data_IF_973461890772
#
_entry.id   IF_973461890772
#
_cell.length_a   1.000
_cell.length_b   1.000
_cell.length_c   1.000
_cell.angle_alpha   90.00
_cell.angle_beta   90.00
_cell.angle_gamma   90.00
#
_symmetry.space_group_name_H-M   'P 1'
#
loop_
_entity.id
_entity.type
_entity.pdbx_description
1 polymer ?
#
# COMPACT_ATOMS: atom_id res chain seq x y z
N UNK A 1 16.24 4.97 -21.24
CA UNK A 1 15.17 4.01 -22.40
C UNK A 1 14.38 4.15 -23.38
N UNK A 2 15.50 4.17 -24.11
CA UNK A 2 16.16 4.21 -25.85
C UNK A 2 14.20 4.65 -26.84
N UNK A 3 13.77 5.96 -25.97
CA UNK A 3 12.90 6.49 -27.05
C UNK A 3 13.36 6.51 -28.81
N UNK A 4 14.43 7.56 -28.67
CA UNK A 4 14.67 7.64 -30.40
C UNK A 4 13.90 7.92 -31.14
N UNK A 5 14.04 7.40 -31.98
CA UNK A 5 12.97 7.48 -33.33
C UNK A 5 11.12 7.16 -32.93
N UNK A 6 11.24 6.38 -32.03
CA UNK A 6 10.05 6.40 -31.74
C UNK A 6 8.92 7.76 -31.21
N UNK A 7 9.71 8.27 -30.58
CA UNK A 7 9.30 9.54 -29.43
C UNK A 7 9.09 10.58 -30.90
N UNK A 8 7.76 11.14 -30.83
CA UNK A 8 7.18 12.53 -31.63
C UNK A 8 6.77 13.34 -31.12
N UNK A 9 7.45 14.64 -31.13
CA UNK A 9 7.10 15.94 -30.18
C UNK A 9 5.68 16.37 -31.36
N UNK A 10 4.51 17.05 -30.42
CA UNK A 10 3.71 17.76 -31.04
C UNK A 10 3.69 18.82 -32.08
N UNK A 11 4.63 19.36 -32.45
CA UNK A 11 5.26 20.13 -33.30
C UNK A 11 5.48 19.36 -34.52
N UNK A 12 6.47 18.27 -34.67
CA UNK A 12 5.94 16.85 -35.52
C UNK A 12 5.12 16.35 -36.07
N UNK A 13 3.84 16.49 -35.21
CA UNK A 13 2.65 15.68 -35.66
C UNK A 13 1.51 16.40 -34.48
N UNK A 14 0.88 17.55 -35.38
CA UNK A 14 -0.26 18.19 -34.67
C UNK A 14 -1.17 17.66 -34.42
N UNK A 15 -1.58 16.60 -34.73
CA UNK A 15 -3.04 16.00 -35.27
C UNK A 15 -2.63 15.35 -33.33
N UNK A 16 -1.85 15.24 -32.66
CA UNK A 16 -1.70 14.56 -31.59
C UNK A 16 -2.25 15.88 -30.40
N UNK A 17 -2.08 17.20 -30.73
CA UNK A 17 -2.55 18.25 -30.04
C UNK A 17 -4.35 18.51 -30.53
N UNK A 18 -4.87 18.05 -31.13
CA UNK A 18 -6.20 18.30 -31.88
C UNK A 18 -6.64 16.87 -30.90
N UNK A 19 -6.28 16.13 -30.92
CA UNK A 19 -6.80 14.30 -30.42
C UNK A 19 -7.16 14.91 -28.83
N UNK A 20 -5.65 15.05 -28.39
CA UNK A 20 -5.72 14.93 -26.68
C UNK A 20 -5.11 16.09 -25.97
N UNK A 21 -5.91 17.37 -27.00
CA UNK A 21 -6.53 18.61 -26.22
C UNK A 21 -7.51 18.43 -25.07
N UNK A 22 -7.18 19.06 -23.83
CA UNK A 22 -7.93 19.23 -22.64
C UNK A 22 -8.22 20.33 -22.52
N UNK A 23 -9.55 20.87 -21.79
CA UNK A 23 -9.66 22.50 -21.37
C UNK A 23 -10.36 22.03 -20.07
N UNK A 24 -9.81 23.09 -18.95
CA UNK A 24 -10.52 23.26 -18.01
C UNK A 24 -11.66 23.98 -18.06
N UNK A 25 -12.51 23.34 -16.92
CA UNK A 25 -13.87 24.43 -16.78
C UNK A 25 -13.80 25.76 -16.28
N UNK A 26 -12.38 26.34 -15.72
CA UNK A 26 -12.31 27.33 -15.12
C UNK A 26 -12.77 28.63 -16.25
N UNK A 27 -12.80 29.95 -15.33
CA UNK A 27 -12.27 31.20 -16.73
C UNK A 27 -10.96 31.69 -16.00
N UNK A 28 -10.31 32.31 -16.34
CA UNK A 28 -9.75 32.03 -17.83
C UNK A 28 -10.08 30.56 -18.23
N UNK A 29 -10.11 29.85 -19.41
CA UNK A 29 -9.74 28.05 -19.55
C UNK A 29 -8.76 28.13 -19.48
N UNK A 30 -7.94 27.52 -19.25
CA UNK A 30 -6.46 26.51 -19.23
C UNK A 30 -6.55 25.36 -20.26
N UNK A 31 -5.67 25.84 -21.59
CA UNK A 31 -5.79 24.35 -22.55
C UNK A 31 -4.11 23.70 -22.40
N UNK A 32 -4.44 22.38 -22.50
CA UNK A 32 -3.26 21.41 -22.49
C UNK A 32 -3.04 20.89 -23.44
N UNK A 33 -2.75 20.49 -24.09
CA UNK A 33 -2.10 19.50 -25.03
C UNK A 33 -0.75 18.92 -24.67
N UNK A 34 -0.22 17.61 -25.26
CA UNK A 34 0.97 16.46 -24.85
C UNK A 34 2.31 17.36 -25.24
N UNK A 35 3.07 17.10 -24.92
CA UNK A 35 4.36 17.40 -25.77
C UNK A 35 4.59 16.89 -26.65
N UNK A 36 4.08 15.27 -26.84
CA UNK A 36 4.22 14.32 -27.94
C UNK A 36 3.78 13.29 -27.30
N UNK A 37 4.40 11.92 -28.09
CA UNK A 37 3.63 11.08 -27.87
C UNK A 37 4.96 9.77 -28.30
N UNK A 38 5.29 8.96 -27.88
CA UNK A 38 5.53 7.77 -28.12
C UNK A 38 5.04 6.73 -29.34
N UNK A 39 5.37 6.45 -30.20
CA UNK A 39 4.48 6.28 -31.96
C UNK A 39 5.33 5.31 -32.65
N UNK A 40 4.52 4.29 -33.28
CA UNK A 40 5.10 3.27 -33.80
C UNK A 40 3.82 3.10 -35.02
N UNK A 41 4.51 4.01 -36.44
CA UNK A 41 3.86 4.37 -37.52
C UNK A 41 2.22 5.06 -36.97
N UNK A 42 1.09 4.73 -37.38
CA UNK A 42 -0.45 5.20 -36.33
C UNK A 42 -0.61 4.87 -35.13
N UNK A 43 0.15 3.49 -34.57
CA UNK A 43 -0.07 3.31 -33.00
C UNK A 43 0.52 4.38 -32.20
N UNK A 44 -0.29 5.40 -31.11
CA UNK A 44 0.42 5.83 -29.88
C UNK A 44 -0.01 4.82 -28.63
N UNK A 45 1.50 4.30 -28.39
CA UNK A 45 1.54 3.79 -27.46
C UNK A 45 1.85 4.68 -25.68
N UNK A 46 2.07 5.62 -25.71
CA UNK A 46 2.10 6.26 -24.62
C UNK A 46 2.06 7.85 -24.65
N UNK A 47 1.60 8.57 -24.23
CA UNK A 47 1.33 10.43 -24.33
C UNK A 47 2.66 10.68 -23.64
N UNK A 48 2.98 12.00 -23.89
CA UNK A 48 4.48 12.54 -22.94
C UNK A 48 4.05 13.72 -22.94
N UNK A 49 3.77 14.54 -21.21
CA UNK A 49 3.65 15.40 -21.03
C UNK A 49 4.87 16.31 -20.03
N UNK A 50 5.58 16.98 -20.59
CA UNK A 50 6.88 17.71 -19.96
C UNK A 50 6.42 18.91 -19.50
N UNK A 51 6.74 18.81 -18.06
CA UNK A 51 6.30 20.46 -17.50
C UNK A 51 7.07 21.30 -16.66
N UNK A 52 6.62 22.43 -16.67
CA UNK A 52 7.98 23.07 -15.72
C UNK A 52 8.49 22.44 -14.33
N UNK A 53 9.73 23.12 -13.78
CA UNK A 53 9.79 22.20 -12.58
C UNK A 53 8.78 22.40 -11.55
N UNK A 54 8.63 21.06 -10.72
CA UNK A 54 7.30 21.38 -9.71
C UNK A 54 8.17 20.72 -8.21
N UNK A 55 7.17 21.12 -7.28
CA UNK A 55 7.96 20.25 -5.70
C UNK A 55 7.65 18.84 -6.18
N UNK A 56 6.16 18.14 -6.43
CA UNK A 56 5.61 17.06 -6.52
C UNK A 56 4.70 17.15 -8.24
N UNK A 57 4.87 16.00 -8.70
CA UNK A 57 4.25 15.94 -10.12
C UNK A 57 2.52 15.94 -9.39
N UNK A 58 2.23 15.74 -7.98
CA UNK A 58 0.36 15.35 -7.60
C UNK A 58 0.12 16.45 -7.18
N UNK A 59 0.86 17.51 -6.91
CA UNK A 59 0.59 18.97 -6.65
C UNK A 59 0.02 19.66 -8.28
N UNK A 60 -1.51 20.63 -7.62
CA UNK A 60 -1.91 21.54 -8.20
C UNK A 60 -0.98 22.57 -9.11
N UNK A 61 -1.22 22.73 -10.26
CA UNK A 61 -0.39 23.91 -10.85
C UNK A 61 -1.50 25.15 -10.41
N UNK A 62 -0.08 26.25 -10.95
CA UNK A 62 -0.48 27.12 -10.14
C UNK A 62 -1.23 28.54 -11.58
N UNK A 63 -1.67 27.72 -12.59
CA UNK A 63 -1.74 28.32 -13.83
C UNK A 63 -3.50 28.88 -14.08
N UNK A 64 -4.20 28.90 -12.62
CA UNK A 64 -5.39 28.54 -12.68
C UNK A 64 -6.36 27.29 -13.19
N UNK A 65 -5.66 26.03 -13.06
CA UNK A 65 -6.57 25.06 -12.97
C UNK A 65 -6.35 24.09 -11.57
N UNK A 66 -6.87 24.21 -10.98
CA UNK A 66 -6.62 23.53 -9.48
C UNK A 66 -6.78 21.63 -10.21
N UNK A 67 -5.53 21.29 -10.96
CA UNK A 67 -5.51 20.03 -11.53
C UNK A 67 -4.00 19.77 -11.48
N UNK A 68 -3.53 18.88 -11.16
CA UNK A 68 -2.10 17.91 -11.10
C UNK A 68 -1.61 17.64 -12.56
N UNK A 69 -0.62 18.07 -12.97
CA UNK A 69 0.19 17.06 -14.33
C UNK A 69 -0.64 15.65 -14.12
N UNK A 70 -0.41 14.84 -13.25
CA UNK A 70 -0.93 13.73 -13.19
C UNK A 70 -2.80 13.45 -13.92
N UNK A 71 -3.05 14.80 -13.35
CA UNK A 71 -4.86 14.87 -13.82
C UNK A 71 -4.95 15.15 -15.40
N UNK A 72 -4.04 16.29 -15.55
CA UNK A 72 -4.16 16.64 -16.69
C UNK A 72 -3.60 15.64 -18.01
N UNK A 73 -2.74 14.35 -17.21
CA UNK A 73 -2.61 13.73 -18.11
C UNK A 73 -3.54 12.90 -18.58
N UNK A 74 -4.19 12.14 -17.20
CA UNK A 74 -5.48 11.55 -16.93
C UNK A 74 -6.42 12.13 -17.82
N UNK A 75 -6.77 13.25 -17.77
CA UNK A 75 -7.50 13.29 -18.29
C UNK A 75 -7.37 13.82 -20.30
N UNK A 76 -6.27 14.34 -20.66
CA UNK A 76 -5.84 13.71 -22.02
C UNK A 76 -6.00 12.46 -22.44
N UNK A 77 -5.60 11.34 -21.74
CA UNK A 77 -5.83 9.90 -21.95
C UNK A 77 -7.39 9.21 -22.01
N UNK A 78 -7.90 10.36 -21.25
CA UNK A 78 -9.53 10.02 -21.27
C UNK A 78 -10.25 10.39 -22.76
N UNK A 79 -9.84 11.59 -23.12
CA UNK A 79 -10.59 12.56 -24.08
C UNK A 79 -10.87 11.71 -24.80
N UNK A 80 -12.23 12.44 -25.98
CA UNK A 80 -13.04 11.25 -26.75
C UNK A 80 -12.86 10.20 -27.17
N UNK A 81 -11.34 10.80 -28.61
CA UNK A 81 -11.42 9.96 -29.20
C UNK A 81 -10.16 9.59 -28.84
N UNK A 82 -9.35 9.57 -27.70
CA UNK A 82 -8.31 8.55 -27.19
C UNK A 82 -8.14 7.17 -27.47
N UNK A 83 -7.15 6.22 -28.30
CA UNK A 83 -6.50 5.14 -27.83
C UNK A 83 -5.54 4.51 -26.97
N UNK A 84 -5.10 5.38 -26.38
CA UNK A 84 -3.91 5.56 -25.68
C UNK A 84 -3.88 5.45 -24.04
N UNK A 85 -3.84 4.72 -23.48
CA UNK A 85 -4.12 4.71 -21.91
C UNK A 85 -3.28 5.00 -20.79
N UNK A 86 -2.04 5.12 -21.73
CA UNK A 86 -0.35 5.36 -20.69
C UNK A 86 0.12 6.68 -21.29
N UNK A 87 0.65 7.30 -20.44
CA UNK A 87 1.03 8.28 -20.18
C UNK A 87 1.97 8.65 -19.05
N UNK A 88 3.54 9.30 -19.95
CA UNK A 88 4.79 9.69 -19.09
C UNK A 88 4.34 11.23 -18.50
N UNK A 89 4.74 11.84 -17.24
CA UNK A 89 5.04 13.51 -16.89
C UNK A 89 6.04 13.01 -16.54
N UNK A 90 6.54 14.51 -16.55
CA UNK A 90 8.31 14.56 -15.79
C UNK A 90 8.18 16.16 -16.22
N UNK A 91 9.15 16.74 -15.03
CA UNK A 91 9.70 17.86 -15.38
C UNK A 91 11.26 17.67 -15.49
N UNK A 92 11.64 16.35 -15.63
CA UNK A 92 13.10 16.37 -15.95
C UNK A 92 13.60 15.45 -14.64
N UNK A 93 13.54 15.63 -13.40
CA UNK A 93 13.54 15.30 -12.29
C UNK A 93 12.50 14.29 -11.93
N UNK A 94 11.54 14.77 -11.58
CA UNK A 94 10.31 13.39 -11.14
C UNK A 94 9.53 12.91 -12.83
N UNK A 95 9.48 11.84 -12.47
CA UNK A 95 8.92 10.87 -13.99
C UNK A 95 7.81 10.54 -13.18
N UNK A 96 6.63 10.19 -13.96
CA UNK A 96 5.45 9.67 -13.13
C UNK A 96 5.02 8.74 -15.18
N UNK A 97 4.83 7.52 -14.34
CA UNK A 97 3.89 6.54 -15.44
C UNK A 97 2.33 6.88 -14.51
N UNK A 98 1.61 6.88 -15.61
CA UNK A 98 0.23 6.83 -15.74
C UNK A 98 -0.82 5.82 -16.27
N UNK A 99 -1.55 5.57 -16.15
CA UNK A 99 -2.37 4.72 -16.42
C UNK A 99 -3.64 5.31 -16.49
N UNK A 100 -4.72 5.40 -17.18
CA UNK A 100 -5.97 5.69 -17.24
C UNK A 100 -6.86 5.55 -18.36
N UNK A 101 -7.71 3.93 -18.29
CA UNK A 101 -8.59 3.52 -19.20
C UNK A 101 -9.99 4.08 -19.03
N UNK A 102 -10.61 4.23 -20.23
CA UNK A 102 -11.82 4.21 -20.83
C UNK A 102 -12.61 3.62 -19.20
N UNK A 103 -13.44 4.54 -18.35
CA UNK A 103 -14.35 3.62 -17.12
C UNK A 103 -13.86 3.23 -16.29
N UNK A 104 -12.13 3.45 -16.34
CA UNK A 104 -11.37 2.96 -15.12
C UNK A 104 -11.04 4.24 -14.29
N UNK A 105 -10.42 3.86 -12.87
CA UNK A 105 -9.52 4.84 -12.10
C UNK A 105 -8.51 4.92 -12.87
N UNK A 106 -7.51 6.19 -12.46
CA UNK A 106 -6.40 6.83 -12.79
C UNK A 106 -5.55 5.91 -11.54
N UNK A 107 -4.08 5.35 -12.25
CA UNK A 107 -3.60 4.92 -11.66
C UNK A 107 -1.95 5.34 -12.07
N UNK A 108 -0.92 6.27 -11.05
CA UNK A 108 0.04 6.39 -11.17
C UNK A 108 1.10 5.95 -10.22
N UNK A 109 2.49 6.09 -10.72
CA UNK A 109 3.79 5.67 -10.30
C UNK A 109 4.48 6.88 -10.37
N UNK A 110 5.24 7.31 -9.30
CA UNK A 110 6.10 8.32 -9.65
C UNK A 110 7.58 7.95 -9.09
N UNK A 111 8.19 8.56 -9.63
CA UNK A 111 9.66 7.86 -9.45
C UNK A 111 10.86 9.26 -9.32
N UNK A 112 11.55 10.01 -8.42
CA UNK A 112 12.85 10.68 -8.10
C UNK A 112 14.02 10.23 -8.89
N UNK A 113 14.23 10.67 -10.52
CA UNK A 113 15.58 9.96 -10.66
C UNK A 113 16.35 10.47 -10.00
N UNK A 114 16.68 11.51 -9.00
CA UNK A 114 17.79 11.44 -7.97
C UNK A 114 18.37 10.21 -7.40
N UNK A 115 17.05 9.74 -7.04
CA UNK A 115 17.14 8.20 -5.99
C UNK A 115 17.56 6.99 -6.98
N UNK A 116 17.75 6.88 -8.25
CA UNK A 116 17.66 6.24 -9.24
C UNK A 116 19.45 5.75 -9.41
N UNK A 117 20.56 6.90 -8.75
CA UNK A 117 22.23 6.79 -8.80
C UNK A 117 22.48 5.83 -7.36
N UNK A 118 21.38 5.89 -6.70
CA UNK A 118 21.72 5.16 -4.69
C UNK A 118 20.84 3.94 -4.71
N UNK A 119 19.74 3.56 -5.70
CA UNK A 119 18.83 2.81 -5.87
C UNK A 119 18.59 1.63 -7.49
N UNK A 120 19.69 0.77 -7.41
CA UNK A 120 19.75 -0.03 -8.58
C UNK A 120 18.42 -0.84 -9.06
N UNK A 121 17.60 -1.79 -8.06
CA UNK A 121 16.86 -1.94 -8.29
C UNK A 121 15.41 -0.88 -9.12
N UNK A 122 15.31 0.23 -8.35
CA UNK A 122 14.34 1.38 -8.93
C UNK A 122 14.60 2.12 -10.35
N UNK A 123 16.30 2.15 -10.66
CA UNK A 123 16.41 2.55 -11.75
C UNK A 123 16.02 1.54 -12.78
N UNK A 124 15.96 -0.02 -12.40
CA UNK A 124 15.94 -0.84 -13.56
C UNK A 124 14.60 -0.92 -13.76
N UNK A 125 14.15 -1.29 -12.55
CA UNK A 125 12.51 -1.00 -12.49
C UNK A 125 11.73 0.19 -13.47
N UNK A 126 12.46 1.38 -13.59
CA UNK A 126 12.16 2.76 -14.01
C UNK A 126 12.60 2.49 -15.58
N UNK A 127 13.51 2.06 -16.01
CA UNK A 127 14.15 2.15 -17.21
C UNK A 127 13.50 0.41 -18.44
N UNK A 128 13.20 -0.55 -17.50
CA UNK A 128 12.19 -1.40 -18.12
C UNK A 128 10.75 -1.01 -18.54
N UNK A 129 9.92 -0.15 -17.42
CA UNK A 129 8.89 0.12 -17.74
C UNK A 129 8.41 0.97 -18.48
N UNK A 130 9.97 2.06 -18.72
CA UNK A 130 9.41 3.24 -19.71
C UNK A 130 10.10 2.57 -21.25
N UNK A 131 10.90 1.71 -21.02
CA UNK A 131 11.11 1.25 -22.66
C UNK A 131 10.55 0.86 -23.56
N UNK A 132 10.78 1.20 -25.02
CA UNK A 132 9.77 0.71 -25.93
C UNK A 132 9.04 0.13 -26.20
N UNK A 133 9.57 -1.41 -25.69
CA UNK A 133 9.70 -2.86 -25.32
C UNK A 133 8.30 -2.57 -25.10
N UNK A 134 8.08 -2.15 -23.66
CA UNK A 134 6.71 -2.22 -22.99
C UNK A 134 5.48 -1.15 -23.82
N UNK A 135 6.06 0.15 -24.21
CA UNK A 135 5.26 0.89 -24.38
C UNK A 135 4.99 0.79 -25.74
N UNK A 136 5.33 0.14 -27.38
CA UNK A 136 5.29 -0.05 -28.38
C UNK A 136 5.72 -1.19 -28.87
N UNK A 137 6.50 -2.32 -28.08
CA UNK A 137 6.84 -3.32 -28.34
C UNK A 137 6.33 -4.59 -28.08
N UNK A 138 6.71 -5.80 -28.39
CA UNK A 138 6.40 -7.29 -27.86
C UNK A 138 5.01 -7.51 -27.99
N UNK A 139 4.44 -8.44 -27.60
CA UNK A 139 3.08 -9.04 -27.55
C UNK A 139 1.95 -7.92 -26.99
N UNK A 140 0.93 -7.93 -27.41
CA UNK A 140 0.09 -7.31 -26.32
C UNK A 140 0.14 -7.39 -24.75
N UNK A 141 0.17 -9.05 -24.37
CA UNK A 141 0.34 -9.18 -23.10
C UNK A 141 1.73 -8.73 -22.32
N UNK A 142 2.57 -8.28 -23.14
CA UNK A 142 3.39 -7.55 -22.80
C UNK A 142 3.66 -6.13 -22.53
N UNK A 143 2.89 -4.94 -23.03
CA UNK A 143 2.69 -3.76 -22.84
C UNK A 143 2.14 -3.91 -21.70
N UNK A 144 2.52 -2.62 -21.14
CA UNK A 144 2.01 -1.84 -20.02
C UNK A 144 0.46 -1.82 -19.86
N UNK A 145 -0.64 -1.91 -20.92
CA UNK A 145 -1.91 -1.55 -20.34
C UNK A 145 -2.60 -3.09 -19.71
N UNK A 146 -1.80 -4.38 -20.28
CA UNK A 146 -1.96 -5.51 -19.72
C UNK A 146 -1.23 -5.99 -18.52
N UNK A 147 0.09 -5.38 -18.60
CA UNK A 147 0.69 -5.31 -16.88
C UNK A 147 -0.04 -5.03 -15.75
N UNK A 148 -0.43 -3.59 -16.19
CA UNK A 148 -1.64 -2.92 -15.25
C UNK A 148 -2.52 -3.46 -15.05
N UNK A 149 -3.37 -4.37 -15.92
CA UNK A 149 -4.72 -5.04 -15.65
C UNK A 149 -4.57 -6.25 -14.97
N UNK A 150 -2.97 -6.67 -15.18
CA UNK A 150 -2.92 -8.04 -14.52
C UNK A 150 -2.71 -7.80 -12.84
N UNK A 151 -2.02 -6.46 -13.04
CA UNK A 151 -1.71 -5.98 -11.53
C UNK A 151 -2.94 -5.72 -10.68
N UNK A 152 -4.28 -4.79 -10.82
CA UNK A 152 -4.72 -4.96 -10.59
C UNK A 152 -5.95 -6.37 -10.34
N UNK A 153 -6.15 -7.26 -11.11
CA UNK A 153 -7.05 -8.29 -11.08
C UNK A 153 -5.49 -9.12 -9.56
N UNK A 154 -4.84 -8.96 -9.87
CA UNK A 154 -3.75 -9.40 -8.60
C UNK A 154 -3.84 -8.99 -7.30
N UNK A 155 -3.83 -7.99 -7.23
CA UNK A 155 -4.58 -6.99 -6.04
C UNK A 155 -6.04 -7.69 -5.87
N UNK A 156 -6.87 -7.43 -6.23
CA UNK A 156 -8.23 -8.02 -6.33
C UNK A 156 -8.28 -9.74 -5.88
N UNK A 157 -7.74 -10.41 -6.03
CA UNK A 157 -7.53 -11.80 -5.84
C UNK A 157 -6.45 -11.60 -4.37
N UNK A 158 -5.67 -10.97 -4.17
CA UNK A 158 -5.31 -10.70 -2.53
C UNK A 158 -5.79 -9.89 -1.75
N UNK A 159 -6.61 -9.41 -2.19
CA UNK A 159 -7.30 -8.66 -1.08
C UNK A 159 -9.44 -9.43 -0.84
N UNK A 160 -9.72 -10.07 -1.85
CA UNK A 160 -10.56 -10.98 -1.58
C UNK A 160 -10.03 -12.52 -0.62
N UNK A 161 -8.86 -12.93 -0.54
CA UNK A 161 -7.66 -13.82 -0.06
C UNK A 161 -7.86 -13.21 1.22
N UNK A 162 -7.02 -12.07 1.75
CA UNK A 162 -6.93 -11.60 2.82
C UNK A 162 -8.69 -11.26 3.88
N UNK A 163 -9.14 -11.29 2.84
CA UNK A 163 -10.65 -10.90 3.62
C UNK A 163 -11.12 -12.34 4.42
N UNK A 164 -10.67 -13.22 3.51
CA UNK A 164 -11.34 -14.59 4.11
C UNK A 164 -10.42 -15.01 5.27
N UNK A 165 -9.37 -14.63 5.01
CA UNK A 165 -8.24 -14.91 6.38
C UNK A 165 -8.62 -14.09 7.43
N UNK A 166 -8.41 -12.98 7.40
CA UNK A 166 -8.90 -11.87 8.22
C UNK A 166 -10.11 -12.84 8.64
N UNK A 167 -11.01 -12.98 8.65
CA UNK A 167 -13.02 -13.51 8.74
C UNK A 167 -12.35 -14.88 9.63
N UNK A 168 -11.67 -15.04 8.98
CA UNK A 168 -11.18 -16.79 10.09
C UNK A 168 -10.34 -16.64 11.20
N UNK A 169 -9.40 -15.93 10.88
CA UNK A 169 -8.50 -15.40 12.04
C UNK A 169 -9.29 -14.81 13.07
N UNK A 170 -10.61 -13.54 12.80
CA UNK A 170 -11.63 -12.86 13.89
C UNK A 170 -12.22 -13.94 14.25
N UNK A 171 -13.16 -15.06 13.87
CA UNK A 171 -14.06 -16.66 14.25
C UNK A 171 -12.87 -17.38 15.09
N UNK A 172 -11.93 -17.36 15.05
CA UNK A 172 -10.78 -18.17 15.97
C UNK A 172 -10.44 -17.51 17.44
N UNK A 173 -10.23 -16.04 17.09
CA UNK A 173 -10.19 -14.99 18.79
C UNK A 173 -11.29 -15.10 19.21
N UNK A 174 -12.21 -14.74 18.52
CA UNK A 174 -13.50 -14.80 18.92
C UNK A 174 -14.24 -16.27 19.96
N UNK A 175 -13.68 -17.25 19.55
CA UNK A 175 -14.32 -18.48 19.81
C UNK A 175 -12.98 -18.99 21.18
N UNK A 176 -11.69 -18.40 21.08
CA UNK A 176 -10.49 -18.20 22.13
C UNK A 176 -11.10 -17.61 23.09
N UNK A 177 -11.62 -16.38 23.09
CA UNK A 177 -12.33 -15.53 23.65
C UNK A 177 -13.26 -15.94 24.46
N UNK A 178 -14.43 -16.40 23.86
CA UNK A 178 -15.70 -17.27 24.19
C UNK A 178 -15.27 -18.66 25.35
N UNK A 179 -14.09 -19.44 25.16
CA UNK A 179 -13.67 -20.52 25.32
C UNK A 179 -13.22 -20.00 27.24
N UNK A 180 -12.04 -19.57 26.39
CA UNK A 180 -11.21 -18.72 28.15
C UNK A 180 -12.59 -18.05 29.47
N UNK A 181 -13.51 -17.33 28.57
CA UNK A 181 -14.59 -16.84 29.73
C UNK A 181 -14.85 -18.44 29.83
N UNK A 182 -15.77 -18.94 29.16
CA UNK A 182 -16.13 -20.48 29.91
C UNK A 182 -15.70 -21.32 30.72
N UNK A 183 -14.23 -21.37 30.65
CA UNK A 183 -13.28 -21.98 31.60
C UNK A 183 -12.83 -21.15 33.02
N UNK A 184 -13.00 -19.87 33.37
CA UNK A 184 -12.33 -18.92 34.00
C UNK A 184 -13.42 -19.62 35.00
N UNK A 185 -13.04 -19.96 36.16
CA UNK A 185 -13.19 -20.68 37.46
C UNK A 185 -13.46 -19.43 38.16
N UNK A 186 -14.86 -18.88 37.98
CA UNK A 186 -15.13 -17.40 38.71
C UNK A 186 -15.70 -17.64 40.04
N UNK A 187 -15.19 -16.98 40.71
CA UNK A 187 -15.61 -16.68 42.06
C UNK A 187 -16.73 -15.67 42.31
N UNK A 188 -17.22 -15.40 43.28
CA UNK A 188 -18.54 -14.86 43.29
C UNK A 188 -18.12 -13.05 42.79
N UNK A 189 -16.89 -12.81 41.92
CA UNK A 189 -16.43 -11.51 41.44
C UNK A 189 -16.16 -11.43 40.11
N UNK A 190 -17.14 -12.45 39.29
CA UNK A 190 -17.19 -12.95 38.24
C UNK A 190 -17.41 -11.26 36.87
N UNK A 191 -16.21 -11.06 36.62
CA UNK A 191 -16.26 -10.33 36.15
C UNK A 191 -16.75 -10.32 34.12
N UNK A 192 -17.52 -10.48 33.81
CA UNK A 192 -17.82 -10.89 32.49
C UNK A 192 -16.64 -10.72 31.37
N UNK A 193 -16.19 -11.59 31.32
CA UNK A 193 -14.32 -11.48 30.31
C UNK A 193 -15.36 -11.06 28.89
N UNK A 194 -16.08 -11.05 28.54
CA UNK A 194 -16.69 -10.99 27.17
C UNK A 194 -18.01 -9.55 27.07
N UNK A 195 -17.59 -8.67 26.37
CA UNK A 195 -18.39 -6.82 26.41
C UNK A 195 -20.07 -7.75 25.89
N UNK A 196 -20.93 -7.13 27.05
CA UNK A 196 -22.45 -7.24 26.70
C UNK A 196 -22.85 -7.03 25.28
N UNK A 197 -22.07 -6.06 24.75
CA UNK A 197 -22.30 -5.95 23.26
C UNK A 197 -21.54 -6.51 22.33
N UNK A 198 -22.22 -7.37 21.45
CA UNK A 198 -21.22 -8.12 20.42
C UNK A 198 -20.34 -7.24 19.33
N UNK A 199 -20.93 -6.19 19.27
CA UNK A 199 -19.62 -4.97 18.48
C UNK A 199 -18.84 -4.54 18.57
N UNK A 200 -18.70 -4.72 20.49
CA UNK A 200 -17.25 -4.11 20.74
C UNK A 200 -16.34 -5.17 20.76
N UNK A 201 -17.12 -6.26 21.22
CA UNK A 201 -16.24 -8.11 20.96
C UNK A 201 -15.50 -7.73 19.75
N UNK A 202 -16.36 -7.55 18.55
CA UNK A 202 -15.97 -7.64 17.22
C UNK A 202 -14.45 -6.35 17.00
N UNK A 203 -14.78 -5.08 17.38
CA UNK A 203 -14.06 -3.99 17.54
C UNK A 203 -12.45 -4.51 18.18
N UNK A 204 -12.85 -5.33 19.44
CA UNK A 204 -11.35 -5.68 20.17
C UNK A 204 -10.74 -6.51 19.49
N UNK A 205 -11.89 -7.09 18.74
CA UNK A 205 -10.84 -8.70 17.75
C UNK A 205 -10.03 -7.70 16.62
N UNK A 206 -10.80 -7.16 15.75
CA UNK A 206 -10.15 -6.46 14.79
C UNK A 206 -8.69 -5.51 15.11
N UNK A 207 -9.05 -4.80 16.41
CA UNK A 207 -8.15 -4.38 17.11
C UNK A 207 -6.61 -5.17 17.10
N UNK A 208 -6.52 -6.21 17.75
CA UNK A 208 -5.96 -7.39 18.12
C UNK A 208 -5.23 -7.37 16.73
N UNK A 209 -6.27 -8.00 15.37
CA UNK A 209 -5.79 -8.01 14.29
C UNK A 209 -4.80 -7.22 13.76
N UNK A 210 -4.95 -6.09 13.62
CA UNK A 210 -4.37 -4.19 13.77
C UNK A 210 -3.15 -4.19 14.42
N UNK A 211 -2.99 -4.96 15.37
CA UNK A 211 -1.73 -4.82 16.16
C UNK A 211 -0.73 -5.21 16.09
N UNK A 212 -1.43 -7.05 15.92
CA UNK A 212 -0.40 -7.92 15.20
C UNK A 212 0.41 -7.41 13.65
N UNK A 213 -0.69 -7.16 12.74
CA UNK A 213 -0.25 -6.81 11.37
C UNK A 213 0.87 -5.15 11.75
N UNK A 214 0.26 -4.11 12.51
CA UNK A 214 1.60 -3.31 12.66
C UNK A 214 2.63 -3.72 13.02
N UNK A 215 2.68 -4.77 14.26
CA UNK A 215 3.94 -4.89 14.95
C UNK A 215 4.59 -5.68 13.62
N UNK A 216 4.47 -6.67 12.84
CA UNK A 216 5.03 -7.83 12.02
C UNK A 216 5.89 -6.87 11.32
N UNK A 217 4.64 -5.62 10.26
CA UNK A 217 5.60 -4.32 9.80
C UNK A 217 6.45 -3.88 10.03
N UNK A 218 6.27 -3.26 11.18
CA UNK A 218 7.56 -1.97 12.18
C UNK A 218 8.09 -2.82 12.34
N UNK A 219 8.24 -4.60 12.38
CA UNK A 219 9.78 -5.15 12.49
C UNK A 219 10.11 -5.39 12.03
N UNK A 220 10.15 -5.98 10.37
CA UNK A 220 10.03 -5.59 9.27
C UNK A 220 11.05 -4.58 8.79
N UNK A 221 10.35 -3.74 9.06
CA UNK A 221 10.62 -1.97 8.38
C UNK A 221 11.71 -1.75 9.40
N UNK A 222 12.65 -2.36 10.18
CA UNK A 222 13.30 -2.38 11.39
C UNK A 222 13.00 -0.78 11.97
N UNK A 223 11.89 -0.50 12.48
CA UNK A 223 11.44 0.55 13.34
C UNK A 223 11.52 0.00 14.49
N UNK A 224 11.56 -0.83 15.10
CA UNK A 224 11.38 -1.18 16.55
C UNK A 224 12.67 -2.05 16.92
N UNK A 225 13.15 -2.25 18.28
CA UNK A 225 14.40 -2.53 18.79
C UNK A 225 14.81 -4.37 18.20
N UNK A 226 16.12 -4.28 18.16
CA UNK A 226 16.57 -5.54 17.33
C UNK A 226 17.28 -6.31 18.55
N UNK A 227 17.62 -5.63 19.33
CA UNK A 227 18.55 -6.12 20.94
C UNK A 227 17.78 -7.38 21.12
N UNK A 228 18.60 -8.45 21.98
CA UNK A 228 18.09 -9.85 22.08
C UNK A 228 17.01 -9.55 23.40
N UNK A 229 16.64 -8.39 24.35
CA UNK A 229 15.58 -8.57 25.17
C UNK A 229 14.65 -7.85 24.43
N UNK A 230 14.90 -7.54 23.29
CA UNK A 230 13.30 -7.31 22.15
C UNK A 230 12.92 -8.16 21.84
N UNK A 231 13.93 -8.97 20.47
CA UNK A 231 13.80 -10.12 19.74
C UNK A 231 12.90 -11.30 20.72
N UNK A 232 13.76 -11.77 22.02
CA UNK A 232 13.39 -12.81 22.61
C UNK A 232 12.21 -12.41 23.44
N UNK A 233 11.66 -10.76 24.22
CA UNK A 233 10.42 -11.12 24.99
C UNK A 233 9.34 -10.36 24.52
N UNK A 234 9.51 -9.82 23.37
CA UNK A 234 8.82 -8.79 22.73
C UNK A 234 8.08 -8.77 21.68
N UNK A 235 9.19 -9.50 20.85
CA UNK A 235 8.90 -9.50 19.01
C UNK A 235 8.03 -10.37 18.87
N UNK A 236 7.45 -10.25 17.42
CA UNK A 236 6.50 -11.36 16.90
C UNK A 236 6.95 -11.79 15.94
N UNK A 237 7.53 -11.77 15.25
CA UNK A 237 8.25 -12.33 13.88
C UNK A 237 9.02 -13.48 14.52
N UNK A 238 9.74 -13.63 15.34
CA UNK A 238 10.60 -14.59 15.95
C UNK A 238 9.33 -16.04 16.64
N UNK A 239 8.39 -15.34 17.36
CA UNK A 239 7.35 -16.36 17.63
C UNK A 239 6.35 -16.52 16.30
N UNK A 240 6.26 -16.27 15.38
CA UNK A 240 5.47 -16.06 14.28
C UNK A 240 6.20 -17.81 13.72
N UNK A 241 7.39 -17.51 13.53
CA UNK A 241 8.64 -18.68 13.19
C UNK A 241 8.42 -19.86 13.77
N UNK A 242 8.57 -19.63 15.28
CA UNK A 242 8.30 -20.83 15.94
C UNK A 242 6.79 -21.37 16.14
N UNK A 243 5.74 -20.68 16.17
CA UNK A 243 4.60 -21.44 15.91
C UNK A 243 4.24 -21.99 14.76
N UNK A 244 5.00 -21.16 13.50
CA UNK A 244 4.45 -22.43 12.27
C UNK A 244 5.66 -22.98 12.07
N UNK A 245 6.95 -23.71 13.03
CA UNK A 245 7.67 -24.43 12.64
C UNK A 245 6.98 -25.40 14.34
N UNK A 246 6.58 -25.17 15.08
CA UNK A 246 5.57 -26.40 15.59
C UNK A 246 4.55 -26.62 15.04
N UNK A 247 3.45 -25.77 14.20
CA UNK A 247 2.43 -26.60 13.56
C UNK A 247 3.03 -27.43 12.36
N UNK A 248 3.94 -27.02 11.86
CA UNK A 248 4.05 -28.44 10.39
C UNK A 248 5.02 -28.91 11.41
N UNK A 249 5.56 -29.55 12.75
CA UNK A 249 6.09 -30.64 13.35
C UNK A 249 5.13 -31.55 14.14
N UNK A 250 4.31 -30.61 15.21
CA UNK A 250 3.07 -31.29 15.71
C UNK A 250 1.77 -31.44 15.56
N UNK A 251 1.69 -30.53 14.38
CA UNK A 251 -0.06 -29.98 14.30
C UNK A 251 -0.22 -28.74 15.18
N UNK A 252 -1.43 -28.53 14.48
CA UNK A 252 -2.11 -26.98 15.36
C UNK A 252 -2.33 -27.23 16.50
N UNK A 253 -3.13 -28.16 16.71
CA UNK A 253 -3.67 -28.87 17.91
C UNK A 253 -2.66 -28.42 19.16
N UNK A 254 -1.52 -28.89 18.90
CA UNK A 254 -0.31 -28.69 19.94
C UNK A 254 -0.19 -27.42 20.65
N UNK A 255 -0.53 -26.29 19.66
CA UNK A 255 -0.82 -24.99 20.70
C UNK A 255 -2.37 -24.38 20.90
N UNK A 256 -2.89 -25.48 21.54
CA UNK A 256 -4.13 -25.25 22.38
C UNK A 256 -3.52 -24.92 23.79
N UNK A 257 -4.30 -24.47 24.52
CA UNK A 257 -4.28 -24.38 26.13
C UNK A 257 -2.72 -22.83 26.15
N UNK A 258 -1.99 -22.88 25.03
CA UNK A 258 -0.73 -22.13 25.34
C UNK A 258 -1.19 -20.48 25.24
N UNK A 259 -1.05 -19.81 26.19
CA UNK A 259 -1.03 -18.00 26.47
C UNK A 259 -0.05 -17.53 26.21
N UNK A 260 1.46 -17.79 25.92
CA UNK A 260 2.54 -16.99 25.90
C UNK A 260 2.02 -15.72 24.45
N UNK A 261 2.42 -16.41 23.44
CA UNK A 261 1.97 -15.49 22.73
C UNK A 261 0.70 -14.43 22.74
N UNK A 262 -0.01 -14.86 23.23
CA UNK A 262 -0.93 -13.51 23.83
C UNK A 262 -0.54 -12.52 24.80
N UNK A 263 0.30 -13.36 25.78
CA UNK A 263 0.62 -12.99 26.89
C UNK A 263 2.12 -11.44 26.36
N UNK A 264 3.09 -11.85 24.85
CA UNK A 264 3.75 -11.43 24.53
C UNK A 264 3.19 -10.06 23.27
N UNK A 265 2.23 -10.43 22.99
CA UNK A 265 1.71 -9.29 21.96
C UNK A 265 0.83 -8.13 23.19
N UNK A 266 0.22 -8.75 23.92
CA UNK A 266 0.00 -7.39 25.09
C UNK A 266 0.91 -6.52 25.96
N UNK A 267 2.06 -7.34 25.85
CA UNK A 267 3.39 -6.85 26.98
C UNK A 267 3.56 -5.70 25.66
N UNK A 268 3.83 -6.25 24.52
CA UNK A 268 4.58 -5.40 23.26
C UNK A 268 3.52 -4.55 23.38
N UNK A 269 2.66 -4.38 23.49
CA UNK A 269 1.37 -3.64 23.28
C UNK A 269 0.96 -2.22 24.30
N UNK A 270 1.77 -2.79 25.09
CA UNK A 270 1.73 -1.57 26.56
C UNK A 270 3.07 -1.01 26.67
N UNK A 271 4.28 -1.78 26.14
CA UNK A 271 5.09 -1.54 25.66
C UNK A 271 5.52 -0.44 24.43
N UNK A 272 4.53 -0.22 23.57
CA UNK A 272 4.48 0.76 22.48
C UNK A 272 3.70 1.70 22.87
N UNK A 273 2.73 1.84 23.68
CA UNK A 273 1.94 2.76 24.12
C UNK A 273 2.82 3.60 25.32
N UNK A 274 3.37 2.79 26.05
CA UNK A 274 3.53 3.38 27.44
C UNK A 274 5.13 4.05 27.84
N UNK A 275 5.78 3.24 26.49
CA UNK A 275 6.94 3.65 26.34
C UNK A 275 7.66 2.76 26.81
N UNK A 276 9.15 2.06 27.08
CA UNK A 276 9.95 1.09 27.77
C UNK A 276 11.87 1.77 27.89
N UNK A 277 12.12 2.05 29.04
CA UNK A 277 13.50 2.87 29.53
C UNK A 277 14.15 1.46 30.33
N UNK A 278 14.72 0.82 29.34
CA UNK A 278 15.69 -0.28 30.25
C UNK A 278 17.24 -0.39 29.71
N UNK A 279 17.74 -0.83 30.26
CA UNK A 279 19.33 -0.90 30.16
C UNK A 279 19.50 -1.27 28.72
N UNK A 280 18.80 -2.57 28.22
CA UNK A 280 19.07 -3.45 27.18
C UNK A 280 17.71 -2.84 25.95
N UNK A 281 17.24 -2.15 26.75
CA UNK A 281 15.88 -1.48 25.29
C UNK A 281 14.89 -0.35 25.92
N UNK A 282 15.05 0.49 24.83
CA UNK A 282 14.58 1.31 24.58
C UNK A 282 13.02 2.03 23.33
N UNK A 283 12.25 1.51 23.61
CA UNK A 283 10.75 2.45 23.23
C UNK A 283 10.34 3.65 24.02
N UNK A 284 10.13 4.83 22.53
CA UNK A 284 9.66 5.65 22.91
C UNK A 284 7.99 5.56 23.09
N UNK A 285 7.45 6.23 24.04
CA UNK A 285 5.67 5.90 24.09
C UNK A 285 5.30 6.36 22.88
N UNK A 286 4.45 5.76 22.12
CA UNK A 286 3.90 6.37 20.66
C UNK A 286 2.21 6.82 21.50
N UNK A 287 2.05 6.29 21.97
CA UNK A 287 0.71 6.79 22.72
C UNK A 287 -0.62 6.14 21.72
N UNK A 288 -1.31 7.10 21.27
CA UNK A 288 -2.23 6.69 20.34
C UNK A 288 -3.57 5.60 20.97
N UNK A 289 -4.46 5.43 20.31
CA UNK A 289 -6.05 4.33 20.61
C UNK A 289 -5.55 3.41 19.93
N UNK A 290 -4.78 3.14 18.75
CA UNK A 290 -4.54 1.32 18.38
C UNK A 290 -3.42 0.70 19.71
N UNK A 291 -2.83 1.17 20.28
CA UNK A 291 -2.19 0.37 21.55
C UNK A 291 -2.64 0.59 22.99
N UNK A 292 -3.55 1.81 23.20
CA UNK A 292 -4.32 1.58 24.42
C UNK A 292 -4.93 0.36 25.32
N UNK A 293 -4.31 0.34 26.08
CA UNK A 293 -5.08 -1.10 27.17
C UNK A 293 -6.47 -0.42 27.98
N UNK A 294 -6.56 0.55 27.71
CA UNK A 294 -7.95 1.19 28.49
C UNK A 294 -9.03 1.07 27.54
N UNK A 295 -8.55 0.73 26.37
CA UNK A 295 -9.79 1.14 24.99
C UNK A 295 -10.80 -0.40 25.26
N UNK A 296 -10.03 -1.41 26.00
CA UNK A 296 -10.58 -2.83 25.62
C UNK A 296 -10.08 -3.26 26.86
N UNK A 297 -10.62 -3.10 28.06
CA UNK A 297 -10.23 -3.69 29.42
C UNK A 297 -10.23 -5.40 29.84
N UNK A 298 -11.08 -5.58 29.15
CA UNK A 298 -10.99 -7.32 28.93
C UNK A 298 -10.53 -7.97 28.21
N UNK A 299 -9.72 -7.60 27.32
CA UNK A 299 -8.54 -8.07 27.17
C UNK A 299 -6.98 -8.19 27.85
N UNK A 300 -7.34 -7.75 28.81
CA UNK A 300 -5.93 -7.56 30.35
C UNK A 300 -6.46 -8.18 31.31
N UNK A 301 -7.73 -8.51 31.24
CA UNK A 301 -8.17 -9.43 32.40
C UNK A 301 -8.26 -10.67 32.52
N UNK A 302 -7.42 -11.16 31.72
CA UNK A 302 -7.07 -12.88 31.53
C UNK A 302 -5.70 -12.99 32.32
N UNK A 303 -4.93 -12.54 33.25
CA UNK A 303 -4.00 -12.70 34.02
C UNK A 303 -4.25 -13.83 34.97
#
# INVERSE_FOLDING_TARGET
IGWGENYASTEARPALSEVYRVVSDGFPAVTVTPSGALTRGEKVGALVLVTDPVASLRDEGNDGWAASPLDRMGAMLRSRNSTCTIGVVTDGRWWALVSAPQGGATASGVVDCQTCAEEPATRDAFCELLGVRRLLGGTSEDQLPALFKRSVLAAEEVTEALGTQVRRAVELVVTALSEAALTSEAGPTQVDLLPEKAHEAYEAVVTIMMRAVFLLFAEERGLLPTQSLYTGGYGLAGVLDELEARARNEGEESMDGTSLTWHRLLATSRALHGGVNAEDMRIPAYGGSLFDPARFPFLTATD
#
